data_IF_240548314521
#
_entry.id   IF_240548314521
#
_cell.length_a   1.000
_cell.length_b   1.000
_cell.length_c   1.000
_cell.angle_alpha   90.00
_cell.angle_beta   90.00
_cell.angle_gamma   90.00
#
_symmetry.space_group_name_H-M   'P 1'
#
loop_
_entity.id
_entity.type
_entity.pdbx_description
1 polymer ?
#
# COMPACT_ATOMS: atom_id res chain seq x y z
N UNK A 1 7.81 25.34 -7.98
CA UNK A 1 8.53 23.70 -8.03
C UNK A 1 10.02 23.68 -9.54
N UNK A 2 10.51 23.17 -8.79
CA UNK A 2 11.53 22.75 -10.37
C UNK A 2 11.56 21.53 -11.00
N UNK A 3 11.93 21.66 -11.88
CA UNK A 3 12.23 20.45 -13.01
C UNK A 3 12.17 18.90 -12.47
N UNK A 4 13.48 19.47 -11.84
CA UNK A 4 13.93 18.15 -11.17
C UNK A 4 13.17 17.39 -10.17
N UNK A 5 12.09 18.56 -9.45
CA UNK A 5 11.40 17.94 -8.62
C UNK A 5 10.30 16.99 -9.03
N UNK A 6 9.80 17.43 -10.25
CA UNK A 6 8.87 16.50 -10.89
C UNK A 6 9.55 15.61 -11.27
N UNK A 7 10.45 14.97 -11.70
CA UNK A 7 11.36 14.19 -12.05
C UNK A 7 11.08 12.83 -10.98
N UNK A 8 11.81 13.58 -9.75
CA UNK A 8 11.74 12.60 -8.60
C UNK A 8 10.57 12.23 -8.20
N UNK A 9 9.38 12.74 -8.56
CA UNK A 9 7.98 12.90 -7.95
C UNK A 9 7.41 11.62 -8.85
N UNK A 10 7.30 11.58 -10.22
CA UNK A 10 7.14 11.27 -11.28
C UNK A 10 7.92 9.65 -10.90
N UNK A 11 8.76 9.75 -10.59
CA UNK A 11 9.94 8.34 -10.47
C UNK A 11 9.82 7.67 -9.18
N UNK A 12 9.24 8.44 -8.45
CA UNK A 12 9.11 7.72 -7.04
C UNK A 12 7.70 6.69 -7.35
N UNK A 13 7.04 7.93 -8.08
CA UNK A 13 5.38 6.88 -8.39
C UNK A 13 5.37 6.37 -9.34
N UNK A 14 6.17 5.79 -10.68
CA UNK A 14 6.48 4.85 -11.20
C UNK A 14 6.57 3.38 -10.55
N UNK A 15 8.21 4.06 -9.68
CA UNK A 15 8.23 2.66 -8.55
C UNK A 15 7.18 2.12 -7.67
N UNK A 16 6.45 2.83 -7.11
CA UNK A 16 5.53 2.65 -6.27
C UNK A 16 4.82 2.03 -7.19
N UNK A 17 3.80 2.40 -8.35
CA UNK A 17 2.85 1.90 -9.35
C UNK A 17 3.47 0.76 -9.76
N UNK A 18 5.09 0.44 -10.18
CA UNK A 18 5.16 -1.07 -10.45
C UNK A 18 5.78 -2.43 -9.10
N UNK A 19 5.79 -2.01 -7.99
CA UNK A 19 5.53 -2.37 -6.55
C UNK A 19 4.48 -3.04 -6.42
N UNK A 20 3.17 -1.88 -6.95
CA UNK A 20 1.79 -2.84 -6.51
C UNK A 20 1.35 -3.65 -7.46
N UNK A 21 2.04 -3.13 -8.94
CA UNK A 21 1.45 -4.10 -10.11
C UNK A 21 2.30 -5.46 -9.82
N UNK A 22 3.52 -5.44 -9.40
CA UNK A 22 4.09 -7.01 -8.58
C UNK A 22 3.29 -7.71 -7.71
N UNK A 23 2.74 -6.75 -6.34
CA UNK A 23 2.30 -7.26 -5.08
C UNK A 23 1.05 -7.77 -5.94
N UNK A 24 -0.23 -7.03 -6.56
CA UNK A 24 -0.87 -8.00 -7.27
C UNK A 24 -1.09 -8.89 -7.97
N UNK A 25 0.26 -8.94 -8.84
CA UNK A 25 0.35 -10.38 -9.67
C UNK A 25 0.92 -11.38 -8.68
N UNK A 26 1.84 -11.18 -8.15
CA UNK A 26 2.05 -12.18 -6.78
C UNK A 26 0.63 -12.89 -5.94
N UNK A 27 -0.17 -11.63 -5.39
CA UNK A 27 -1.66 -12.04 -4.80
C UNK A 27 -2.19 -12.99 -5.57
N UNK A 28 -2.58 -12.81 -6.93
CA UNK A 28 -3.65 -13.36 -8.35
C UNK A 28 -2.62 -14.85 -8.58
N UNK A 29 -1.15 -14.65 -8.26
CA UNK A 29 -0.47 -16.27 -8.55
C UNK A 29 -0.45 -17.40 -7.22
N UNK A 30 -0.38 -16.48 -6.54
CA UNK A 30 -0.23 -17.35 -5.42
C UNK A 30 -1.32 -17.50 -4.11
N UNK A 31 -2.01 -16.56 -3.97
CA UNK A 31 -3.11 -16.38 -3.24
C UNK A 31 -2.36 -16.30 -1.93
N UNK A 32 -3.52 -17.39 -0.88
CA UNK A 32 -2.61 -17.65 0.37
C UNK A 32 -2.01 -17.98 0.93
N UNK A 33 -1.10 -18.48 0.27
CA UNK A 33 0.35 -19.31 0.07
C UNK A 33 1.28 -18.71 -0.18
N UNK A 34 1.15 -17.31 -0.81
CA UNK A 34 1.99 -16.31 -0.23
C UNK A 34 2.53 -16.24 0.94
N UNK A 35 2.61 -16.14 1.97
CA UNK A 35 2.42 -15.78 3.56
C UNK A 35 2.98 -16.87 4.00
N UNK A 36 3.36 -18.39 3.08
CA UNK A 36 3.88 -19.34 3.69
C UNK A 36 5.25 -19.22 2.91
N UNK A 37 5.34 -18.58 2.10
CA UNK A 37 6.49 -18.42 1.65
C UNK A 37 7.95 -18.48 2.37
N UNK A 38 9.00 -18.77 2.38
CA UNK A 38 10.11 -17.77 3.31
C UNK A 38 10.73 -16.78 2.96
N UNK A 39 10.69 -16.23 1.36
CA UNK A 39 10.89 -15.02 0.80
C UNK A 39 9.39 -13.68 1.02
N UNK A 40 8.23 -14.47 1.57
CA UNK A 40 7.54 -13.65 2.07
C UNK A 40 7.92 -12.05 2.99
N UNK A 41 8.58 -12.48 4.10
CA UNK A 41 9.35 -11.59 5.07
C UNK A 41 10.52 -10.81 4.06
N UNK A 42 11.25 -10.91 3.56
CA UNK A 42 11.97 -9.88 2.32
C UNK A 42 11.07 -9.06 1.37
N UNK A 43 10.32 -9.72 0.78
CA UNK A 43 9.20 -8.93 0.03
C UNK A 43 8.29 -7.71 0.72
N UNK A 44 7.93 -8.14 1.74
CA UNK A 44 7.09 -7.62 2.63
C UNK A 44 8.15 -6.18 3.19
N UNK A 45 9.24 -5.96 3.36
CA UNK A 45 10.68 -5.11 3.68
C UNK A 45 10.53 -4.29 1.89
N UNK A 46 10.20 -4.68 1.38
CA UNK A 46 10.71 -4.25 -0.07
C UNK A 46 9.67 -3.37 -0.09
N UNK A 47 8.04 -4.00 -0.22
CA UNK A 47 7.22 -3.01 -0.64
C UNK A 47 7.04 -2.45 0.56
N UNK A 48 7.63 -2.30 1.64
CA UNK A 48 7.51 -1.31 2.74
C UNK A 48 8.54 0.16 2.29
N UNK A 49 9.58 -0.52 2.01
CA UNK A 49 10.44 0.71 1.34
C UNK A 49 10.58 1.26 0.43
N UNK A 50 9.23 1.00 -0.61
CA UNK A 50 9.08 1.15 -1.56
C UNK A 50 7.66 2.48 -1.34
N UNK A 51 6.83 1.78 -0.43
CA UNK A 51 5.46 3.26 0.36
C UNK A 51 6.12 3.68 0.95
N UNK A 52 7.92 3.70 1.72
CA UNK A 52 7.71 4.89 2.18
C UNK A 52 8.85 5.95 1.59
N UNK A 53 9.31 5.64 0.23
CA UNK A 53 9.86 6.27 -0.75
C UNK A 53 8.44 7.37 -1.13
N UNK A 54 7.47 6.61 -1.28
CA UNK A 54 6.57 7.27 -2.12
C UNK A 54 6.00 8.07 -1.19
N UNK A 55 5.55 8.11 0.30
CA UNK A 55 5.28 8.77 1.01
C UNK A 55 5.58 9.82 1.62
N UNK A 56 7.11 9.40 1.48
CA UNK A 56 8.03 10.96 1.64
C UNK A 56 7.96 11.84 0.57
N UNK A 57 8.05 11.17 -0.92
CA UNK A 57 7.86 12.33 -2.03
C UNK A 57 6.28 13.06 -2.18
N UNK A 58 5.44 12.53 -1.56
CA UNK A 58 4.28 12.88 -1.36
C UNK A 58 4.14 14.01 -0.22
N UNK A 59 4.68 13.92 0.93
CA UNK A 59 4.70 14.70 2.02
C UNK A 59 6.00 16.01 1.56
N UNK A 60 6.46 15.36 0.90
CA UNK A 60 7.86 16.46 0.07
C UNK A 60 7.23 17.33 -0.85
N UNK A 61 6.18 16.88 -1.85
CA UNK A 61 5.61 17.77 -2.56
C UNK A 61 4.66 18.79 -1.99
N UNK A 62 3.84 18.22 -0.65
CA UNK A 62 3.05 19.04 0.06
C UNK A 62 3.58 20.28 0.84
N UNK A 63 4.82 19.51 1.55
CA UNK A 63 5.56 20.85 2.17
C UNK A 63 6.09 22.20 1.11
N UNK A 64 6.06 21.72 -0.43
CA UNK A 64 6.66 22.35 -1.26
C UNK A 64 5.76 23.67 -1.72
N UNK A 65 4.85 22.53 -1.89
CA UNK A 65 3.19 23.29 -2.50
C UNK A 65 2.69 24.29 -1.47
N UNK A 66 3.12 24.26 -0.53
CA UNK A 66 1.88 24.54 0.74
C UNK A 66 0.56 24.14 1.43
N UNK A 67 0.31 22.94 0.57
CA UNK A 67 -0.64 22.39 0.44
C UNK A 67 -0.97 21.40 2.28
N UNK A 68 -1.22 22.30 3.07
CA UNK A 68 -1.39 22.28 4.88
C UNK A 68 -2.22 21.45 4.91
N UNK A 69 -3.30 20.73 4.93
CA UNK A 69 -4.38 20.06 4.92
C UNK A 69 -3.70 18.48 4.66
N UNK A 70 -3.36 18.74 3.04
CA UNK A 70 -2.41 17.52 2.19
C UNK A 70 -1.61 16.92 2.98
N UNK A 71 -0.50 17.92 3.79
CA UNK A 71 0.66 17.84 4.21
C UNK A 71 0.24 16.86 5.68
N UNK A 72 -0.78 17.07 5.96
CA UNK A 72 -1.15 16.79 7.78
C UNK A 72 -1.54 15.30 7.37
N UNK A 73 -1.95 15.23 6.49
CA UNK A 73 -2.98 14.15 6.13
C UNK A 73 -1.79 12.96 5.62
N UNK A 74 -1.12 13.52 4.88
CA UNK A 74 0.28 12.58 4.54
C UNK A 74 1.24 12.02 5.60
N UNK A 75 1.40 13.22 6.83
CA UNK A 75 2.07 12.67 7.80
C UNK A 75 1.56 11.48 8.35
N UNK A 76 0.42 11.91 8.78
CA UNK A 76 -0.73 11.28 9.68
C UNK A 76 -0.93 9.48 8.92
N UNK A 77 -0.86 9.76 7.70
CA UNK A 77 -1.06 8.23 6.85
C UNK A 77 0.40 7.60 7.06
N UNK A 78 1.52 8.36 7.21
CA UNK A 78 3.14 7.77 7.07
C UNK A 78 2.93 6.93 8.60
N UNK A 79 2.69 7.94 9.36
CA UNK A 79 3.05 7.27 10.80
C UNK A 79 1.35 6.07 11.02
N UNK A 80 0.43 6.04 10.57
CA UNK A 80 -0.45 4.75 10.35
C UNK A 80 -0.12 3.72 9.54
N UNK A 81 0.85 3.92 8.27
CA UNK A 81 1.81 3.32 7.63
C UNK A 81 2.74 2.09 8.60
N UNK A 82 4.05 3.19 8.61
CA UNK A 82 4.84 2.15 10.00
C UNK A 82 4.11 1.60 11.18
N UNK A 83 3.13 2.35 11.79
CA UNK A 83 2.44 1.13 12.85
C UNK A 83 1.95 -0.03 12.15
N UNK A 84 1.34 0.10 11.19
CA UNK A 84 0.61 -1.19 10.48
C UNK A 84 1.73 -2.39 9.95
N UNK A 85 2.95 -1.90 9.32
CA UNK A 85 3.89 -2.87 8.79
C UNK A 85 4.65 -3.19 10.14
N UNK A 86 4.66 -2.77 11.49
CA UNK A 86 5.20 -2.98 12.48
C UNK A 86 4.54 -4.53 12.92
N UNK A 87 2.56 -3.90 12.95
CA UNK A 87 2.01 -5.22 13.51
C UNK A 87 1.98 -6.31 12.41
N UNK A 88 2.53 -5.87 11.37
CA UNK A 88 2.35 -7.53 10.45
C UNK A 88 3.65 -7.57 10.27
N UNK A 89 4.51 -7.46 10.93
CA UNK A 89 5.79 -8.18 11.34
C UNK A 89 5.53 -8.89 12.73
N UNK A 90 5.17 -8.34 13.67
CA UNK A 90 4.93 -9.31 14.92
C UNK A 90 4.12 -10.23 14.62
N UNK A 91 2.80 -10.05 13.50
CA UNK A 91 1.88 -11.35 13.65
C UNK A 91 2.81 -12.32 12.86
N UNK A 92 3.34 -12.49 11.67
CA UNK A 92 4.08 -12.86 11.07
C UNK A 92 5.58 -13.43 11.47
N UNK A 93 5.92 -12.75 12.61
CA UNK A 93 7.37 -13.33 12.91
C UNK A 93 7.11 -14.16 14.34
N UNK A 94 6.39 -13.30 15.29
CA UNK A 94 6.03 -13.63 16.62
C UNK A 94 5.19 -14.44 16.75
N UNK A 95 3.81 -14.21 15.96
CA UNK A 95 2.17 -14.67 16.09
C UNK A 95 1.68 -13.76 17.12
N UNK A 96 2.30 -12.63 17.81
CA UNK A 96 1.47 -11.82 18.83
C UNK A 96 0.49 -10.42 17.74
N UNK A 97 -0.14 -10.07 18.35
CA UNK A 97 -0.57 -8.92 18.45
C UNK A 97 -1.92 -9.37 16.79
N UNK A 98 -2.22 -10.35 16.40
CA UNK A 98 -3.12 -11.04 15.50
C UNK A 98 -5.09 -10.00 15.98
N UNK A 99 -4.75 -9.72 17.00
CA UNK A 99 -6.33 -8.67 17.41
C UNK A 99 -5.94 -7.28 16.60
N UNK A 100 -4.98 -6.82 16.20
CA UNK A 100 -4.54 -5.94 15.94
C UNK A 100 -4.34 -5.84 14.19
N UNK A 101 -4.66 -6.91 13.79
CA UNK A 101 -4.18 -6.86 12.67
C UNK A 101 -5.35 -5.87 11.70
N UNK A 102 -6.84 -6.47 12.02
CA UNK A 102 -7.84 -5.45 11.20
C UNK A 102 -7.76 -3.81 11.98
N UNK A 103 -7.44 -3.72 13.60
CA UNK A 103 -7.97 -2.16 13.97
C UNK A 103 -6.27 -1.31 12.41
N UNK A 104 -5.14 -1.56 12.61
CA UNK A 104 -4.08 -1.18 12.21
C UNK A 104 -4.78 -1.24 10.33
N UNK A 105 -5.29 -2.03 9.92
CA UNK A 105 -5.97 -2.04 8.40
C UNK A 105 -6.98 -0.86 8.26
N UNK A 106 -7.81 -1.27 8.97
CA UNK A 106 -8.66 0.86 9.15
C UNK A 106 -8.17 1.68 9.51
N UNK A 107 -7.24 1.51 10.21
CA UNK A 107 -6.56 3.11 10.44
C UNK A 107 -5.86 3.30 9.20
N UNK A 108 -5.27 2.81 8.54
CA UNK A 108 -4.39 2.89 7.26
C UNK A 108 -5.77 3.16 5.99
N UNK A 109 -6.61 2.94 6.03
CA UNK A 109 -8.08 3.21 5.03
C UNK A 109 -8.34 4.56 5.30
N UNK A 110 -8.89 4.75 6.66
CA UNK A 110 -8.96 6.00 7.11
C UNK A 110 -8.10 7.43 6.86
N UNK A 111 -6.59 6.90 6.98
CA UNK A 111 -6.08 8.25 7.42
C UNK A 111 -5.41 8.50 5.58
N UNK A 112 -5.38 7.28 5.01
CA UNK A 112 -5.78 7.36 3.31
C UNK A 112 -6.64 8.26 2.67
N UNK A 113 -8.01 7.47 3.12
CA UNK A 113 -9.51 8.23 2.28
C UNK A 113 -9.25 10.22 3.30
N UNK A 114 -8.74 10.37 4.21
CA UNK A 114 -8.87 11.71 4.87
C UNK A 114 -7.59 12.62 4.16
N UNK A 115 -6.58 11.93 3.62
CA UNK A 115 -5.58 12.22 2.23
C UNK A 115 -6.91 12.86 1.65
N UNK A 116 -7.23 12.14 1.02
CA UNK A 116 -8.14 11.80 -0.54
C UNK A 116 -9.11 12.99 -0.25
N UNK A 117 -9.50 13.58 0.60
CA UNK A 117 -10.34 14.49 0.78
C UNK A 117 -9.83 15.81 1.03
N UNK A 118 -8.27 15.74 1.52
CA UNK A 118 -7.74 17.32 1.55
C UNK A 118 -7.39 17.79 0.43
N UNK A 119 -6.83 16.43 -0.59
CA UNK A 119 -6.94 16.76 -1.97
C UNK A 119 -8.19 17.51 -2.64
N UNK A 120 -9.08 17.41 -2.16
CA UNK A 120 -10.56 17.89 -2.81
C UNK A 120 -10.67 19.05 -2.58
N UNK A 121 -9.98 20.07 -1.69
CA UNK A 121 -10.10 20.74 -0.97
C UNK A 121 -8.80 21.91 -1.17
N UNK A 122 -7.12 21.53 -2.04
CA UNK A 122 -6.18 22.05 -1.83
C UNK A 122 -6.57 23.47 -2.90
N UNK A 123 -5.98 24.41 -2.49
CA UNK A 123 -6.09 25.39 -3.96
C UNK A 123 -4.82 25.55 -4.55
N UNK A 124 -4.95 25.02 -5.51
CA UNK A 124 -3.65 24.91 -6.48
C UNK A 124 -4.67 25.78 -7.70
N UNK A 125 -3.47 26.57 -8.50
CA UNK A 125 -3.99 27.50 -9.67
C UNK A 125 -4.50 26.48 -11.16
N UNK A 126 -4.12 24.84 -11.15
CA UNK A 126 -4.49 23.92 -12.07
C UNK A 126 -5.07 22.55 -11.23
N UNK A 127 -6.01 22.36 -10.47
CA UNK A 127 -6.06 21.39 -9.48
C UNK A 127 -7.12 20.33 -10.09
N UNK A 128 -6.88 20.24 -11.63
CA UNK A 128 -7.67 19.32 -12.07
C UNK A 128 -7.31 17.93 -11.76
N UNK A 129 -6.04 17.64 -12.01
CA UNK A 129 -5.63 16.17 -11.65
C UNK A 129 -5.18 15.90 -10.26
N UNK A 130 -5.19 16.91 -9.37
CA UNK A 130 -5.26 16.66 -7.76
C UNK A 130 -6.17 16.22 -7.10
N UNK A 131 -7.39 16.85 -7.58
CA UNK A 131 -9.47 16.87 -7.23
C UNK A 131 -9.54 15.38 -7.87
N UNK A 132 -9.00 15.33 -9.34
CA UNK A 132 -9.39 13.59 -9.76
C UNK A 132 -8.55 12.85 -8.77
N UNK A 133 -7.46 12.61 -8.74
CA UNK A 133 -6.92 11.77 -7.57
C UNK A 133 -7.57 12.23 -6.24
N UNK A 134 -7.91 13.22 -5.63
CA UNK A 134 -9.09 13.08 -4.38
C UNK A 134 -10.26 11.94 -4.31
N UNK A 135 -11.11 12.53 -5.54
CA UNK A 135 -11.97 11.97 -5.84
C UNK A 135 -12.28 10.95 -5.67
N UNK A 136 -10.95 10.48 -6.54
CA UNK A 136 -10.98 8.59 -6.43
C UNK A 136 -10.41 8.10 -5.72
N UNK A 137 -9.37 8.49 -4.66
CA UNK A 137 -8.96 8.05 -3.35
C UNK A 137 -9.86 8.01 -2.19
N UNK A 138 -10.77 8.93 -2.15
CA UNK A 138 -11.81 8.98 -1.06
C UNK A 138 -12.79 8.43 -1.40
N UNK A 139 -13.54 7.97 -2.83
CA UNK A 139 -14.57 6.92 -3.10
C UNK A 139 -13.72 5.61 -3.07
N UNK A 140 -12.99 5.24 -3.31
CA UNK A 140 -12.69 4.04 -3.52
C UNK A 140 -12.03 3.61 -2.17
N UNK A 141 -11.46 4.71 -1.50
CA UNK A 141 -11.59 4.11 0.25
C UNK A 141 -12.87 3.86 0.84
N UNK A 142 -14.23 4.79 0.79
CA UNK A 142 -15.31 4.44 1.39
C UNK A 142 -15.79 2.88 0.78
N UNK A 143 -15.55 2.74 -0.69
CA UNK A 143 -16.23 1.48 -0.54
C UNK A 143 -14.86 0.46 -0.21
N UNK A 144 -13.61 0.56 0.10
CA UNK A 144 -13.31 -0.46 0.93
C UNK A 144 -13.48 -0.62 1.91
N UNK A 145 -13.84 0.52 3.22
CA UNK A 145 -14.10 0.54 4.23
C UNK A 145 -15.38 -0.49 4.11
N UNK A 146 -16.77 0.23 3.78
CA UNK A 146 -18.02 -0.55 3.43
C UNK A 146 -17.34 -2.42 3.19
N UNK A 147 -16.82 -2.40 2.68
CA UNK A 147 -15.98 -3.99 2.40
C UNK A 147 -15.50 -4.63 3.02
N UNK A 148 -14.63 -4.25 4.04
CA UNK A 148 -13.86 -4.64 4.98
C UNK A 148 -14.93 -4.91 6.35
N UNK A 149 -15.97 -4.03 6.35
CA UNK A 149 -17.30 -4.26 7.38
C UNK A 149 -17.80 -5.23 7.16
N UNK A 150 -18.38 -5.53 5.84
CA UNK A 150 -19.01 -6.60 5.24
C UNK A 150 -18.27 -8.00 5.28
N UNK A 151 -17.22 -7.79 5.53
CA UNK A 151 -16.05 -9.18 5.45
C UNK A 151 -16.21 -9.72 6.94
N UNK A 152 -16.37 -8.63 7.74
CA UNK A 152 -16.22 -8.38 9.45
C UNK A 152 -17.54 -8.77 10.28
N UNK A 153 -18.57 -8.50 9.56
CA UNK A 153 -19.86 -9.12 9.44
C UNK A 153 -20.38 -10.58 8.76
N UNK A 154 -19.52 -10.89 7.90
CA UNK A 154 -20.20 -11.90 7.03
C UNK A 154 -20.44 -13.41 8.02
N UNK A 155 -21.29 -13.71 8.55
CA UNK A 155 -20.98 -15.45 8.72
C UNK A 155 -21.48 -16.53 7.56
N UNK A 156 -21.68 -16.54 6.43
CA UNK A 156 -21.48 -17.32 5.31
C UNK A 156 -20.15 -17.10 4.88
N UNK A 157 -19.36 -18.52 4.98
CA UNK A 157 -18.24 -18.41 4.22
C UNK A 157 -17.79 -18.11 2.61
N UNK A 158 -18.92 -18.41 2.30
CA UNK A 158 -19.00 -18.49 0.12
C UNK A 158 -19.31 -17.08 0.11
N UNK A 159 -20.12 -15.61 1.33
CA UNK A 159 -20.10 -14.62 0.39
C UNK A 159 -18.83 -14.08 1.39
N UNK A 160 -18.41 -14.69 2.55
CA UNK A 160 -16.77 -13.87 3.05
C UNK A 160 -15.55 -14.25 1.94
N UNK A 161 -15.50 -15.03 1.28
CA UNK A 161 -14.47 -15.17 0.44
C UNK A 161 -15.21 -14.53 -0.80
N UNK A 162 -16.50 -14.21 -1.55
CA UNK A 162 -16.64 -13.25 -2.70
C UNK A 162 -16.60 -11.49 -2.19
N UNK A 163 -16.44 -11.50 -0.89
CA UNK A 163 -16.24 -9.68 -0.29
C UNK A 163 -14.55 -9.72 -0.55
N UNK A 164 -14.05 -10.36 0.27
CA UNK A 164 -12.57 -10.60 0.18
C UNK A 164 -12.00 -10.47 -1.25
N UNK A 165 -12.23 -11.51 -1.85
CA UNK A 165 -11.74 -11.27 -3.78
C UNK A 165 -12.53 -9.99 -3.86
N UNK A 166 -13.18 -9.38 -3.59
CA UNK A 166 -13.79 -8.12 -4.18
C UNK A 166 -12.78 -7.15 -3.55
N UNK A 167 -13.01 -6.91 -2.74
CA UNK A 167 -11.95 -6.34 -1.27
C UNK A 167 -10.83 -6.19 -2.14
N UNK A 168 -10.03 -6.99 -2.40
CA UNK A 168 -8.23 -7.29 -2.84
C UNK A 168 -8.40 -6.60 -4.24
N UNK A 169 -9.60 -7.04 -5.20
CA UNK A 169 -9.24 -6.41 -6.68
C UNK A 169 -10.08 -5.01 -6.20
N UNK A 170 -10.13 -4.30 -5.10
CA UNK A 170 -10.69 -2.70 -5.30
C UNK A 170 -9.41 -2.23 -4.68
N UNK A 171 -8.76 -3.44 -3.76
CA UNK A 171 -7.27 -2.64 -3.56
C UNK A 171 -6.36 -1.83 -4.18
N UNK A 172 -6.32 -3.11 -5.87
CA UNK A 172 -6.24 -2.55 -6.75
C UNK A 172 -6.06 -1.87 -7.80
N UNK A 173 -7.50 -1.12 -7.55
CA UNK A 173 -7.97 -0.73 -7.96
C UNK A 173 -7.81 1.02 -7.85
N UNK A 174 -7.65 1.01 -5.91
CA UNK A 174 -7.34 2.31 -5.24
C UNK A 174 -6.00 2.47 -5.68
N UNK A 175 -4.97 1.64 -5.73
CA UNK A 175 -3.66 2.41 -6.26
C UNK A 175 -3.53 2.74 -7.99
N UNK A 176 -4.90 3.06 -8.53
CA UNK A 176 -4.67 3.63 -9.57
C UNK A 176 -4.84 4.98 -9.34
N UNK A 177 -5.06 5.56 -8.04
CA UNK A 177 -4.60 6.69 -7.76
C UNK A 177 -3.57 7.81 -8.08
N UNK A 178 -2.63 6.56 -8.03
CA UNK A 178 -1.34 7.63 -8.71
C UNK A 178 -1.22 8.08 -9.65
N UNK A 179 -2.32 7.22 -10.83
CA UNK A 179 -2.07 8.04 -12.16
C UNK A 179 -2.66 9.17 -12.37
N UNK A 180 -3.64 9.95 -11.83
CA UNK A 180 -3.83 11.42 -11.76
C UNK A 180 -2.72 12.13 -10.58
N UNK A 181 -2.07 11.79 -9.81
CA UNK A 181 -0.79 12.13 -9.51
C UNK A 181 0.40 12.04 -10.48
N UNK A 182 0.36 11.76 -11.14
CA UNK A 182 1.61 11.54 -11.88
C UNK A 182 0.94 12.88 -13.46
N UNK A 183 0.03 12.01 -13.73
CA UNK A 183 -0.31 13.15 -14.84
C UNK A 183 -0.60 14.62 -14.31
N UNK A 184 -0.60 14.77 -13.06
CA UNK A 184 -0.76 16.10 -12.15
C UNK A 184 0.56 16.58 -12.63
N UNK A 185 1.84 15.92 -12.20
CA UNK A 185 3.34 16.34 -11.83
C UNK A 185 4.00 16.51 -13.39
N UNK A 186 3.72 15.42 -14.30
CA UNK A 186 3.76 15.42 -15.72
C UNK A 186 3.67 17.04 -16.69
N UNK A 187 2.43 17.60 -16.03
CA UNK A 187 1.71 19.05 -16.69
C UNK A 187 3.02 19.74 -16.22
N UNK A 188 3.15 20.04 -14.49
CA UNK A 188 3.76 20.44 -13.91
C UNK A 188 5.16 20.47 -14.33
N UNK A 189 5.48 19.19 -14.66
CA UNK A 189 7.08 19.64 -15.32
C UNK A 189 7.19 20.14 -16.68
N UNK A 190 6.01 19.81 -17.32
CA UNK A 190 6.39 20.38 -19.06
C UNK A 190 6.54 22.04 -18.99
N UNK A 191 5.55 22.73 -17.89
CA UNK A 191 5.27 23.99 -17.91
C UNK A 191 6.25 24.97 -17.05
N UNK A 192 7.17 23.92 -16.06
CA UNK A 192 7.79 24.50 -15.04
C UNK A 192 9.49 24.68 -16.47
N UNK A 193 9.67 26.43 -16.57
CA UNK A 193 10.63 26.50 -16.69
C UNK A 193 12.10 26.52 -16.15
N UNK A 194 13.35 26.34 -17.26
CA UNK A 194 14.11 25.86 -16.30
C UNK A 194 14.94 27.11 -15.61
N UNK A 195 14.36 26.77 -14.23
CA UNK A 195 14.85 27.78 -13.12
C UNK A 195 16.76 27.01 -13.21
N UNK A 196 17.52 27.61 -13.23
CA UNK A 196 19.00 27.51 -12.46
C UNK A 196 19.47 27.68 -11.01
N UNK A 197 17.81 27.53 -10.51
CA UNK A 197 17.63 27.69 -9.44
C UNK A 197 18.79 26.69 -8.33
N UNK A 198 19.46 26.62 -7.72
CA UNK A 198 20.02 25.72 -6.72
C UNK A 198 18.47 24.64 -5.73
N UNK A 199 17.98 24.06 -6.67
CA UNK A 199 17.15 23.31 -6.11
C UNK A 199 17.41 23.59 -4.19
N UNK A 200 16.19 23.52 -3.51
CA UNK A 200 16.45 23.41 -2.20
C UNK A 200 17.11 21.66 -1.57
N UNK A 201 17.30 20.33 -2.47
CA UNK A 201 17.46 19.06 -2.09
C UNK A 201 19.27 19.39 -2.89
N UNK A 202 19.91 19.13 -1.85
CA UNK A 202 21.34 19.01 -2.15
C UNK A 202 21.27 17.86 -3.59
N UNK A 203 22.44 17.93 -4.36
CA UNK A 203 22.33 16.75 -5.69
C UNK A 203 22.77 15.56 -4.98
N UNK A 204 23.42 15.60 -3.60
CA UNK A 204 23.50 14.56 -3.09
C UNK A 204 22.32 13.43 -2.48
N UNK A 205 21.08 13.98 -2.25
CA UNK A 205 19.98 13.46 -1.75
C UNK A 205 18.92 13.02 -2.37
N UNK A 206 19.28 13.78 -4.04
CA UNK A 206 18.59 13.26 -5.30
C UNK A 206 19.02 12.14 -5.82
N UNK A 207 20.51 12.28 -5.67
CA UNK A 207 21.12 10.56 -5.92
C UNK A 207 20.75 9.45 -5.16
N UNK A 208 21.03 9.70 -3.88
CA UNK A 208 20.77 8.77 -3.07
C UNK A 208 18.94 8.19 -3.01
N UNK A 209 18.22 9.04 -3.34
CA UNK A 209 16.37 8.65 -3.20
C UNK A 209 16.33 7.78 -4.93
N UNK A 210 17.26 8.46 -6.30
CA UNK A 210 17.26 7.83 -7.08
C UNK A 210 18.21 6.33 -6.69
N UNK A 211 19.62 6.06 -5.77
CA UNK A 211 20.20 5.07 -6.17
C UNK A 211 19.15 4.04 -5.21
N UNK A 212 18.70 4.82 -3.56
CA UNK A 212 17.55 3.47 -2.91
C UNK A 212 16.49 3.22 -3.89
N UNK A 213 15.83 3.98 -4.51
CA UNK A 213 14.47 3.53 -5.71
C UNK A 213 15.20 2.67 -6.71
N UNK A 214 16.12 2.80 -7.27
CA UNK A 214 17.25 1.39 -8.62
C UNK A 214 16.97 0.16 -7.30
N UNK A 215 17.46 0.45 -6.09
CA UNK A 215 17.98 -0.91 -5.02
C UNK A 215 16.45 -1.53 -5.12
N UNK A 216 15.74 -0.59 -4.50
CA UNK A 216 14.20 -1.17 -4.06
C UNK A 216 13.96 -2.44 -5.33
N UNK A 217 13.48 -1.13 -6.74
CA UNK A 217 13.20 -2.25 -7.81
C UNK A 217 13.82 -3.26 -7.88
N UNK A 218 15.62 -3.52 -8.47
CA UNK A 218 15.98 -4.60 -8.33
C UNK A 218 15.57 -5.60 -7.16
N UNK A 219 15.41 -5.62 -6.04
CA UNK A 219 15.25 -6.14 -4.86
C UNK A 219 13.62 -6.73 -4.82
N UNK A 220 12.95 -5.89 -5.41
CA UNK A 220 11.85 -6.35 -5.56
C UNK A 220 11.61 -7.44 -6.85
N UNK A 221 12.39 -7.15 -7.91
CA UNK A 221 12.17 -8.16 -8.94
C UNK A 221 12.81 -9.10 -8.90
N UNK A 222 14.27 -9.25 -7.90
CA UNK A 222 14.50 -10.62 -7.35
C UNK A 222 13.93 -11.43 -6.44
N UNK A 223 13.70 -10.79 -5.37
CA UNK A 223 12.38 -11.71 -4.47
C UNK A 223 11.07 -11.92 -5.43
N UNK A 224 10.89 -11.19 -6.15
CA UNK A 224 9.15 -11.87 -6.90
C UNK A 224 9.46 -12.92 -7.40
N UNK A 225 11.14 -12.81 -8.50
CA UNK A 225 11.58 -13.74 -9.57
C UNK A 225 11.50 -15.48 -8.30
N UNK A 226 11.95 -15.04 -7.21
CA UNK A 226 12.04 -16.29 -5.99
C UNK A 226 10.73 -16.56 -5.00
N UNK A 227 10.01 -15.86 -5.00
CA UNK A 227 8.58 -15.90 -4.99
C UNK A 227 8.01 -16.89 -5.80
N UNK A 228 8.37 -16.90 -6.86
CA UNK A 228 7.31 -17.67 -8.34
C UNK A 228 7.98 -18.85 -8.11
N UNK A 229 9.21 -19.46 -7.24
CA UNK A 229 10.42 -20.58 -7.52
C UNK A 229 10.06 -20.89 -6.28
N UNK A 230 10.00 -20.34 -5.80
CA UNK A 230 10.09 -21.37 -4.12
C UNK A 230 8.71 -22.28 -3.98
N UNK A 231 8.71 -23.42 -2.94
CA UNK A 231 8.02 -23.67 -2.43
C UNK A 231 7.46 -23.93 -1.25
N UNK A 232 6.02 -23.95 -0.79
CA UNK A 232 5.67 -23.55 0.55
C UNK A 232 6.63 -24.42 1.64
N UNK A 233 7.36 -24.10 2.79
CA UNK A 233 8.06 -24.77 3.39
C UNK A 233 6.73 -25.68 4.22
N UNK A 234 7.02 -26.96 3.76
CA UNK A 234 5.90 -27.40 5.05
C UNK A 234 6.95 -27.89 6.08
N UNK A 235 6.67 -27.61 7.08
CA UNK A 235 7.06 -27.79 8.45
C UNK A 235 6.94 -29.32 8.47
N UNK A 236 7.96 -30.25 8.26
CA UNK A 236 7.70 -31.52 8.43
C UNK A 236 7.66 -31.95 9.65
N UNK A 237 6.56 -31.15 10.78
CA UNK A 237 6.21 -31.61 11.90
C UNK A 237 4.73 -31.23 12.09
N UNK A 238 4.21 -30.69 11.32
CA UNK A 238 2.45 -29.78 11.06
C UNK A 238 1.99 -31.38 10.15
N UNK A 239 2.39 -32.07 9.43
CA UNK A 239 1.11 -33.12 9.23
C UNK A 239 0.62 -33.96 9.88
N UNK A 240 0.81 -33.94 11.17
CA UNK A 240 0.23 -34.88 12.21
C UNK A 240 -1.30 -33.79 12.76
N UNK A 241 -0.91 -32.24 12.63
CA UNK A 241 -2.17 -31.67 13.43
C UNK A 241 -2.37 -30.06 12.16
N UNK A 242 -1.96 -30.33 11.15
CA UNK A 242 -2.11 -28.63 10.64
C UNK A 242 -2.95 -28.72 9.35
N UNK A 243 -3.26 -29.83 8.82
CA UNK A 243 -3.81 -30.79 7.30
C UNK A 243 -5.49 -30.35 8.22
N UNK A 244 -5.70 -30.80 9.35
CA UNK A 244 -7.36 -30.55 9.79
C UNK A 244 -7.70 -30.05 10.40
N UNK A 245 -7.10 -28.86 11.12
CA UNK A 245 -7.22 -28.02 12.22
C UNK A 245 -7.20 -26.33 11.31
N UNK A 246 -6.34 -25.90 10.46
CA UNK A 246 -7.00 -25.08 10.04
C UNK A 246 -8.15 -24.60 8.64
N UNK A 247 -8.33 -26.12 7.72
CA UNK A 247 -9.74 -26.28 7.68
C UNK A 247 -10.64 -26.61 8.53
N UNK A 248 -10.43 -27.18 9.42
CA UNK A 248 -11.70 -27.26 10.55
C UNK A 248 -11.70 -26.19 11.53
N UNK A 249 -11.23 -25.14 11.75
CA UNK A 249 -11.49 -24.00 12.39
C UNK A 249 -12.51 -23.39 11.52
N UNK A 250 -12.98 -23.44 10.48
CA UNK A 250 -13.91 -22.91 9.42
C UNK A 250 -14.98 -23.76 9.41
N UNK A 251 -15.21 -25.40 10.17
CA UNK A 251 -16.22 -25.64 9.99
C UNK A 251 -17.09 -26.50 10.86
N UNK A 252 -16.19 -26.36 12.30
CA UNK A 252 -17.25 -27.20 13.46
C UNK A 252 -17.35 -25.48 14.46
N UNK A 253 -18.87 -25.17 14.54
CA UNK A 253 -19.82 -25.05 15.53
C UNK A 253 -21.63 -24.21 14.85
N UNK A 254 -22.37 -25.25 14.11
CA UNK A 254 -23.20 -24.74 14.51
C UNK A 254 -24.02 -26.46 15.38
N UNK A 255 -24.72 -25.71 16.45
CA UNK A 255 -25.38 -25.94 17.11
C UNK A 255 -24.77 -26.65 18.62
N UNK A 256 -25.21 -25.88 19.84
CA UNK A 256 -24.98 -26.28 21.38
C UNK A 256 -25.50 -25.19 21.85
N UNK A 257 -27.15 -25.09 21.88
CA UNK A 257 -27.90 -24.91 23.22
C UNK A 257 -27.41 -25.43 24.17
N UNK A 258 -27.14 -25.23 25.49
CA UNK A 258 -28.04 -26.14 26.45
C UNK A 258 -28.86 -24.78 27.61
N UNK A 259 -30.33 -24.98 27.35
CA UNK A 259 -31.18 -24.06 28.88
C UNK A 259 -31.40 -22.97 28.75
#
# INVERSE_FOLDING_TARGET
MTKSMYVLLIFCGVIYAASIALQVSLQALLDSRLFLLPSFLPWLVVAFATSMLWLAALLWYHFTARHHAAKVAVAIHLIATILRYYILYRVFVVGDYINLYFPSYSLVLATWGLYGICLLFTAETRPVWLKTAGFYIAGSTAVLVITLIMYLYATDAAYKAAVENFHNKLSWFNALATIPLLLHWAVGWKDATESGSRSALSGTIRGLVFVTGIACAVAGLLVWNRLLHEKPAIRSGELAASGKDILHAERLKPGLLPT
#
